data_IF_962593525974
#
_entry.id   IF_962593525974
#
_cell.length_a   1.000
_cell.length_b   1.000
_cell.length_c   1.000
_cell.angle_alpha   90.00
_cell.angle_beta   90.00
_cell.angle_gamma   90.00
#
_symmetry.space_group_name_H-M   'P 1'
#
loop_
_entity.id
_entity.type
_entity.pdbx_description
1 polymer ?
#
# COMPACT_ATOMS: atom_id res chain seq x y z
N UNK A 1 -4.15 -20.01 -17.93
CA UNK A 1 -4.00 -18.62 -17.80
C UNK A 1 -2.98 -18.57 -18.94
N UNK A 2 -2.54 -17.16 -19.62
CA UNK A 2 -2.57 -16.55 -20.74
C UNK A 2 -0.91 -16.57 -20.18
N UNK A 3 -0.30 -16.82 -21.59
CA UNK A 3 1.33 -17.03 -21.54
C UNK A 3 1.33 -15.38 -21.44
N UNK A 4 0.88 -14.21 -21.62
CA UNK A 4 1.20 -13.00 -20.98
C UNK A 4 1.22 -12.99 -19.49
N UNK A 5 0.24 -13.90 -18.65
CA UNK A 5 0.42 -13.91 -17.35
C UNK A 5 1.72 -14.55 -17.02
N UNK A 6 2.01 -15.55 -17.11
CA UNK A 6 3.02 -16.13 -16.98
C UNK A 6 4.33 -15.90 -17.13
N UNK A 7 4.68 -14.80 -18.23
CA UNK A 7 5.65 -14.14 -18.66
C UNK A 7 5.73 -12.66 -17.53
N UNK A 8 4.68 -12.42 -17.36
CA UNK A 8 4.49 -11.30 -16.43
C UNK A 8 4.93 -11.79 -14.76
N UNK A 9 4.45 -12.76 -14.42
CA UNK A 9 4.72 -13.57 -13.04
C UNK A 9 6.55 -13.66 -12.99
N UNK A 10 6.58 -14.27 -13.80
CA UNK A 10 8.50 -14.38 -14.41
C UNK A 10 9.33 -13.34 -14.46
N UNK A 11 8.64 -12.11 -14.67
CA UNK A 11 9.40 -11.00 -14.78
C UNK A 11 9.48 -10.70 -12.78
N UNK A 12 8.18 -10.59 -12.60
CA UNK A 12 7.49 -10.14 -10.77
C UNK A 12 8.82 -10.97 -9.99
N UNK A 13 8.99 -11.67 -10.23
CA UNK A 13 10.25 -13.43 -9.59
C UNK A 13 10.86 -12.83 -9.85
N UNK A 14 11.85 -12.57 -11.07
CA UNK A 14 13.28 -11.93 -10.98
C UNK A 14 13.47 -10.77 -10.40
N UNK A 15 12.97 -9.71 -10.23
CA UNK A 15 12.88 -8.41 -9.72
C UNK A 15 11.98 -8.32 -8.57
N UNK A 16 12.35 -8.47 -7.46
CA UNK A 16 11.29 -8.88 -6.14
C UNK A 16 10.57 -7.06 -5.88
N UNK A 17 9.45 -6.84 -6.00
CA UNK A 17 9.42 -5.57 -5.55
C UNK A 17 8.36 -5.15 -4.25
N UNK A 18 7.96 -4.50 -3.58
CA UNK A 18 7.19 -3.68 -3.07
C UNK A 18 6.22 -3.64 -2.94
N UNK A 19 4.73 -3.92 -3.40
CA UNK A 19 3.49 -3.53 -3.01
C UNK A 19 2.90 -3.66 -1.93
N UNK A 20 2.22 -1.99 -1.96
CA UNK A 20 0.95 -1.98 -0.84
C UNK A 20 -0.26 -1.85 -1.70
N UNK A 21 -0.89 -2.75 -0.20
CA UNK A 21 -2.43 -3.35 -0.51
C UNK A 21 -3.62 -2.26 0.75
N UNK A 22 -3.79 -1.32 0.49
CA UNK A 22 -4.56 -0.46 1.35
C UNK A 22 -5.88 -0.69 1.44
N UNK A 23 -6.29 -1.81 0.82
CA UNK A 23 -7.74 -2.71 1.60
C UNK A 23 -7.61 -3.76 2.69
N UNK A 24 -7.12 -3.69 3.56
CA UNK A 24 -6.54 -4.90 4.49
C UNK A 24 -7.98 -5.43 4.70
N UNK A 25 -9.31 -4.68 4.43
CA UNK A 25 -10.42 -5.14 5.52
C UNK A 25 -10.69 -5.93 4.08
N UNK A 26 -11.00 -5.82 2.99
CA UNK A 26 -11.44 -6.88 2.05
C UNK A 26 -10.59 -8.04 1.87
N UNK A 27 -11.91 -8.79 2.19
CA UNK A 27 -11.35 -10.29 2.20
C UNK A 27 -10.48 -10.93 1.04
N UNK A 28 -11.18 -10.07 -0.21
CA UNK A 28 -10.44 -10.92 -1.56
C UNK A 28 -8.94 -10.38 -1.72
N UNK A 29 -8.27 -8.51 -1.24
CA UNK A 29 -7.35 -8.45 -0.88
C UNK A 29 -6.57 -9.53 0.01
N UNK A 30 -6.52 -9.83 1.02
CA UNK A 30 -6.05 -10.97 1.52
C UNK A 30 -5.83 -12.13 1.19
N UNK A 31 -7.15 -12.83 0.75
CA UNK A 31 -6.38 -13.82 -0.36
C UNK A 31 -5.30 -13.52 -1.62
N UNK A 32 -5.43 -12.35 -1.98
CA UNK A 32 -4.58 -12.00 -3.00
C UNK A 32 -2.93 -11.63 -2.40
N UNK A 33 -2.98 -11.44 -1.49
CA UNK A 33 -1.89 -11.20 -0.58
C UNK A 33 -0.84 -12.88 -0.28
N UNK A 34 -1.39 -13.68 0.33
CA UNK A 34 -1.53 -15.00 0.43
C UNK A 34 -0.67 -15.75 -0.62
N UNK A 35 -1.62 -15.41 -1.50
CA UNK A 35 -0.91 -16.04 -3.06
C UNK A 35 0.21 -15.60 -3.88
N UNK A 36 0.19 -14.00 -3.55
CA UNK A 36 1.51 -13.56 -3.95
C UNK A 36 2.58 -13.66 -3.16
N UNK A 37 2.81 -13.69 -2.19
CA UNK A 37 3.25 -14.20 -1.43
C UNK A 37 4.18 -15.62 -1.44
N UNK A 38 3.13 -16.46 -1.63
CA UNK A 38 3.15 -18.11 -1.61
C UNK A 38 3.35 -18.52 -3.09
N UNK A 39 3.69 -17.47 -4.03
CA UNK A 39 4.08 -17.70 -5.45
C UNK A 39 5.62 -16.53 -5.32
N UNK A 40 5.85 -16.19 -4.60
CA UNK A 40 6.94 -15.64 -4.65
C UNK A 40 7.12 -13.82 -5.41
N UNK A 41 5.63 -13.27 -5.94
CA UNK A 41 5.63 -12.36 -6.79
C UNK A 41 5.83 -11.28 -6.27
N UNK A 42 5.92 -10.72 -5.14
CA UNK A 42 6.17 -9.11 -4.80
C UNK A 42 6.33 -9.44 -2.72
N UNK A 43 7.20 -8.10 -2.47
CA UNK A 43 7.22 -8.01 -1.08
C UNK A 43 6.08 -7.09 -0.52
N UNK A 44 4.65 -7.77 0.19
CA UNK A 44 3.68 -7.07 0.56
C UNK A 44 3.34 -6.28 1.83
N UNK A 45 3.11 -5.13 1.56
CA UNK A 45 2.90 -4.60 2.64
C UNK A 45 1.06 -4.20 2.41
N UNK A 46 0.43 -4.38 3.77
CA UNK A 46 -1.22 -4.36 3.57
C UNK A 46 -1.64 -3.18 4.98
N UNK A 47 -2.34 -2.17 4.77
CA UNK A 47 -2.64 -1.51 5.29
C UNK A 47 -4.09 -1.26 6.47
N UNK A 48 -3.93 -1.35 7.47
CA UNK A 48 -4.72 -1.60 8.33
C UNK A 48 -4.84 -1.85 9.62
N UNK A 49 -5.57 -2.56 10.55
CA UNK A 49 -5.20 -2.76 11.49
C UNK A 49 -4.63 -4.17 11.91
N UNK A 50 -3.76 -3.96 12.21
CA UNK A 50 -2.17 -5.55 12.52
C UNK A 50 -3.21 -6.27 13.47
N UNK A 51 -3.83 -5.96 14.40
CA UNK A 51 -4.66 -7.16 15.71
C UNK A 51 -5.79 -7.89 14.37
N UNK A 52 -6.12 -7.54 13.27
CA UNK A 52 -7.24 -8.26 12.53
C UNK A 52 -6.98 -8.77 11.30
N UNK A 53 -5.55 -8.33 11.05
CA UNK A 53 -5.22 -9.04 9.56
C UNK A 53 -3.92 -9.95 9.74
N UNK A 54 -4.32 -10.75 9.84
CA UNK A 54 -2.75 -12.27 9.94
C UNK A 54 -2.78 -12.66 8.46
N UNK A 55 -1.89 -12.44 7.43
CA UNK A 55 -1.20 -12.71 6.32
C UNK A 55 0.53 -13.26 6.66
N UNK A 56 0.75 -14.52 6.90
CA UNK A 56 2.05 -14.87 7.41
C UNK A 56 3.19 -13.80 5.68
N UNK A 57 4.51 -13.45 6.60
CA UNK A 57 5.28 -12.81 5.79
C UNK A 57 4.71 -11.42 4.81
N UNK A 58 3.22 -11.08 4.94
CA UNK A 58 2.96 -9.14 4.93
C UNK A 58 3.59 -8.52 6.06
N UNK A 59 3.50 -7.32 5.86
CA UNK A 59 3.82 -6.47 6.62
C UNK A 59 2.39 -5.70 6.72
N UNK A 60 2.06 -5.52 8.20
CA UNK A 60 1.21 -4.95 8.49
C UNK A 60 1.27 -3.74 8.75
N UNK A 61 0.59 -2.29 8.16
CA UNK A 61 1.09 -1.01 8.88
C UNK A 61 -0.56 -0.51 9.17
N UNK A 62 -0.57 0.29 10.72
CA UNK A 62 -1.82 0.62 10.56
C UNK A 62 -1.38 2.24 10.51
N UNK A 63 -2.00 3.11 9.27
CA UNK A 63 -1.70 4.35 9.01
C UNK A 63 -1.94 5.83 10.25
N UNK A 64 -2.83 5.29 10.69
CA UNK A 64 -3.50 5.88 12.03
C UNK A 64 -2.27 6.44 13.61
N UNK A 65 -1.29 5.02 13.24
CA UNK A 65 -0.06 4.96 14.25
C UNK A 65 1.42 4.52 14.02
N UNK A 66 1.29 4.72 12.68
CA UNK A 66 2.68 4.54 11.49
C UNK A 66 3.63 5.90 12.22
N UNK A 67 4.89 4.90 12.14
CA UNK A 67 6.10 5.88 12.53
C UNK A 67 6.43 7.25 11.44
N UNK A 68 6.48 6.82 10.43
CA UNK A 68 5.94 7.26 9.37
C UNK A 68 5.27 8.86 8.95
N UNK A 69 4.23 8.69 9.95
CA UNK A 69 2.84 9.47 9.52
C UNK A 69 2.90 11.25 9.31
N UNK A 70 3.68 11.55 10.17
CA UNK A 70 3.92 13.11 9.96
C UNK A 70 5.04 13.08 8.97
N UNK A 71 6.10 12.42 8.62
CA UNK A 71 6.65 12.80 7.71
C UNK A 71 6.34 12.48 6.48
N UNK A 72 5.21 11.82 5.93
CA UNK A 72 4.44 11.81 5.04
C UNK A 72 3.21 12.71 4.72
N UNK A 73 2.70 12.98 6.17
CA UNK A 73 1.91 14.48 5.84
C UNK A 73 2.53 15.87 5.34
N UNK A 74 3.91 16.03 6.15
CA UNK A 74 4.76 17.27 5.66
C UNK A 74 5.01 17.24 4.48
N UNK A 75 5.40 16.19 4.34
CA UNK A 75 5.84 16.03 2.42
C UNK A 75 4.07 16.14 1.22
N UNK A 76 3.00 15.61 1.81
CA UNK A 76 2.05 15.85 1.23
C UNK A 76 1.65 17.33 1.21
N UNK A 77 1.41 17.51 2.70
CA UNK A 77 1.78 19.43 2.52
C UNK A 77 2.27 19.93 1.60
N UNK A 78 3.62 19.56 1.25
CA UNK A 78 4.55 20.62 0.76
C UNK A 78 3.99 20.51 -0.90
N UNK A 79 3.51 19.11 -0.95
CA UNK A 79 3.14 18.66 -2.65
C UNK A 79 1.56 19.30 -3.03
N UNK A 80 0.75 19.48 -2.10
CA UNK A 80 -0.50 19.76 -2.13
C UNK A 80 -0.50 21.79 -1.66
N UNK A 81 0.44 22.20 -1.55
CA UNK A 81 0.62 23.56 -0.75
C UNK A 81 -0.08 24.43 -2.24
N UNK A 82 0.00 24.14 -3.14
CA UNK A 82 -0.78 24.88 -4.38
C UNK A 82 -2.00 25.32 -4.29
N UNK A 83 -2.67 24.09 -3.75
CA UNK A 83 -4.57 23.73 -3.39
C UNK A 83 -4.60 24.26 -2.56
N UNK A 84 -4.10 25.10 -1.52
CA UNK A 84 -4.07 25.27 -0.14
C UNK A 84 -4.05 24.55 1.12
N UNK A 85 -3.66 23.22 1.11
CA UNK A 85 -4.01 22.10 2.07
C UNK A 85 -2.63 22.32 3.19
N UNK A 86 -3.70 22.82 4.36
CA UNK A 86 -2.75 22.48 5.58
C UNK A 86 -2.13 21.45 6.29
N UNK A 87 -0.91 21.60 7.03
CA UNK A 87 -0.45 20.30 7.71
C UNK A 87 -1.54 19.57 8.53
N UNK A 88 -2.50 20.17 9.10
CA UNK A 88 -3.16 19.74 9.71
C UNK A 88 -4.17 19.47 9.24
N UNK A 89 -4.46 19.43 7.03
CA UNK A 89 -5.62 18.29 6.74
C UNK A 89 -4.60 17.66 5.86
N UNK A 90 -3.47 17.79 6.34
CA UNK A 90 -2.42 16.58 5.85
C UNK A 90 -2.64 15.45 6.45
N UNK A 91 -2.06 15.45 7.95
CA UNK A 91 -2.33 14.70 8.79
C UNK A 91 -3.29 14.00 8.66
N UNK A 92 -4.49 14.58 8.92
CA UNK A 92 -6.15 13.87 9.00
C UNK A 92 -5.67 12.93 7.78
N UNK A 93 -5.60 13.45 5.85
CA UNK A 93 -5.77 12.85 4.30
C UNK A 93 -4.75 12.02 4.86
N UNK A 94 -3.46 11.20 5.79
CA UNK A 94 -2.37 10.58 5.34
C UNK A 94 -2.93 9.34 6.70
N UNK A 95 -4.21 9.77 7.27
CA UNK A 95 -4.64 8.45 7.88
C UNK A 95 -5.74 7.46 7.35
N UNK A 96 -5.99 8.12 5.82
CA UNK A 96 -6.64 7.23 4.77
C UNK A 96 -5.50 6.52 4.12
N UNK A 97 -5.71 4.85 4.27
CA UNK A 97 -4.73 3.95 3.68
C UNK A 97 -4.74 4.12 2.35
N UNK A 98 -5.11 4.57 1.45
CA UNK A 98 -4.97 4.40 0.02
C UNK A 98 -4.03 6.13 0.04
N UNK A 99 -3.95 6.93 0.38
CA UNK A 99 -3.24 7.96 0.80
C UNK A 99 -2.23 7.83 1.31
N UNK A 100 -2.09 7.22 2.52
CA UNK A 100 -1.00 6.82 3.19
C UNK A 100 0.22 5.53 2.15
N UNK A 101 -0.68 4.76 1.33
CA UNK A 101 -0.03 3.87 0.62
C UNK A 101 0.71 4.88 -0.71
N UNK A 102 0.09 5.14 -1.51
CA UNK A 102 0.41 6.60 -2.37
C UNK A 102 1.45 7.55 -1.81
N UNK A 103 1.52 7.61 -0.43
CA UNK A 103 3.24 8.85 0.19
C UNK A 103 4.20 7.40 0.15
N UNK A 104 3.48 6.26 0.89
CA UNK A 104 4.90 5.11 0.68
C UNK A 104 5.40 5.43 -0.46
N UNK A 105 4.93 5.16 -1.75
CA UNK A 105 4.99 5.22 -3.05
C UNK A 105 6.02 6.09 -3.47
N UNK A 106 5.47 7.17 -3.18
CA UNK A 106 6.24 9.23 -3.67
C UNK A 106 7.40 8.89 -3.22
N UNK A 107 7.80 8.24 -1.57
CA UNK A 107 8.96 8.53 -1.03
C UNK A 107 9.81 7.38 -0.96
N UNK A 108 9.24 6.63 -1.86
CA UNK A 108 9.95 5.48 -2.12
C UNK A 108 10.31 4.10 -1.18
N UNK A 109 9.33 4.09 -0.32
CA UNK A 109 9.55 3.23 0.87
C UNK A 109 8.51 1.72 -0.03
N UNK A 110 7.71 2.30 -1.09
CA UNK A 110 7.28 0.75 -1.85
C UNK A 110 7.38 1.40 -3.69
N UNK A 111 7.26 0.28 -3.80
CA UNK A 111 7.51 0.35 -5.56
C UNK A 111 6.30 0.41 -6.39
N UNK A 112 5.22 0.42 -5.77
CA UNK A 112 3.46 0.67 -6.09
C UNK A 112 2.70 -0.20 -5.24
N UNK A 113 1.40 0.49 -5.59
CA UNK A 113 -0.17 0.44 -4.78
C UNK A 113 -0.67 -0.12 -6.11
N UNK A 114 -1.85 -0.79 -5.01
CA UNK A 114 -3.19 -1.64 -5.88
C UNK A 114 -4.25 -1.44 -5.23
N UNK A 115 -5.20 -0.98 -5.67
CA UNK A 115 -6.64 -1.03 -4.81
C UNK A 115 -7.62 -0.64 -5.66
N UNK A 116 -8.74 -0.49 -5.19
CA UNK A 116 -10.21 -0.49 -6.02
C UNK A 116 -10.91 -2.07 -5.39
N UNK A 117 -10.68 -2.15 -4.91
CA UNK A 117 -11.40 -3.94 -4.46
C UNK A 117 -13.46 -3.29 -3.87
N UNK A 118 -12.47 -2.39 -3.32
CA UNK A 118 -13.62 -1.63 -2.44
C UNK A 118 -13.90 -0.56 -2.38
N UNK A 119 -12.83 0.42 -2.97
CA UNK A 119 -12.61 2.04 -3.28
C UNK A 119 -13.52 2.39 -4.56
N UNK A 120 -13.89 3.35 -4.73
CA UNK A 120 -14.25 3.74 -6.18
C UNK A 120 -12.79 4.01 -7.18
N UNK A 121 -13.11 3.70 -8.26
CA UNK A 121 -12.00 4.29 -9.29
C UNK A 121 -12.31 5.81 -9.58
#
# INVERSE_FOLDING_TARGET
MSDFLNRMKSAAKADLKTIVLPEGEDPRTIIAATKIIEEGLAKIVILGNPDEINVPGATVIDPRNAEKHEEYAQKFAELRAKKGVTIEQARAQVMDATYFGTMMVKMGDADGLVSGACHST
#
